data_IF_313583139247
#
_entry.id   IF_313583139247
#
_cell.length_a   1.000
_cell.length_b   1.000
_cell.length_c   1.000
_cell.angle_alpha   90.00
_cell.angle_beta   90.00
_cell.angle_gamma   90.00
#
_symmetry.space_group_name_H-M   'P 1'
#
loop_
_entity.id
_entity.type
_entity.pdbx_description
1 polymer ?
#
# COMPACT_ATOMS: atom_id res chain seq x y z
N UNK A 1 -16.25 -8.00 -1.81
CA UNK A 1 -15.40 -7.34 -1.16
C UNK A 1 -13.99 -7.73 -0.81
N UNK A 2 -13.01 -8.06 -1.41
CA UNK A 2 -11.86 -8.87 -1.21
C UNK A 2 -11.59 -8.73 0.28
N UNK A 3 -10.98 -9.79 1.02
CA UNK A 3 -10.46 -10.03 2.21
C UNK A 3 -9.15 -10.71 2.11
N UNK A 4 -7.97 -9.80 3.06
CA UNK A 4 -6.51 -9.92 3.19
C UNK A 4 -6.09 -10.40 4.38
N UNK A 5 -5.92 -11.74 4.75
CA UNK A 5 -5.49 -12.34 5.88
C UNK A 5 -4.08 -11.53 6.75
N UNK A 6 -4.04 -11.16 7.51
CA UNK A 6 -3.00 -10.68 8.07
C UNK A 6 -1.59 -11.75 7.94
N UNK A 7 -1.62 -12.51 7.44
CA UNK A 7 -0.35 -13.67 7.67
C UNK A 7 -0.21 -13.17 6.10
N UNK A 8 -1.06 -13.26 4.84
CA UNK A 8 -1.15 -12.87 3.49
C UNK A 8 0.12 -11.51 3.32
N UNK A 9 -0.79 -10.15 4.08
CA UNK A 9 -0.13 -9.13 3.95
C UNK A 9 1.40 -8.90 4.66
N UNK A 10 1.48 -9.74 5.66
CA UNK A 10 2.95 -9.43 5.89
C UNK A 10 4.32 -11.03 5.86
N UNK A 11 3.77 -11.58 4.09
CA UNK A 11 4.71 -12.04 3.72
C UNK A 11 5.39 -10.97 2.82
N UNK A 12 5.10 -9.91 2.23
CA UNK A 12 6.20 -8.74 1.68
C UNK A 12 6.27 -7.94 2.26
N UNK A 13 5.64 -7.79 3.16
CA UNK A 13 6.62 -6.66 4.37
C UNK A 13 6.43 -7.37 6.20
N UNK A 14 7.35 -6.23 6.34
CA UNK A 14 7.97 -6.86 7.70
C UNK A 14 7.06 -7.29 9.26
N UNK A 15 5.62 -6.27 8.94
CA UNK A 15 5.11 -6.64 10.03
C UNK A 15 3.47 -6.36 9.47
N UNK A 16 2.87 -7.25 9.83
CA UNK A 16 1.19 -6.40 9.29
C UNK A 16 0.73 -4.85 9.34
N UNK A 17 1.68 -4.28 10.57
CA UNK A 17 1.23 -3.15 10.46
C UNK A 17 2.14 -2.22 9.10
N UNK A 18 3.33 -1.93 9.12
CA UNK A 18 4.55 -1.91 8.23
C UNK A 18 3.33 -1.80 7.17
N UNK A 19 2.79 -2.93 6.61
CA UNK A 19 1.79 -3.31 5.37
C UNK A 19 0.81 -2.74 5.00
N UNK A 20 -0.04 -2.13 6.48
CA UNK A 20 -1.36 -1.27 6.33
C UNK A 20 -0.50 0.06 5.78
N UNK A 21 0.30 0.62 6.34
CA UNK A 21 0.99 2.16 5.90
C UNK A 21 1.69 1.97 4.84
N UNK A 22 2.13 1.07 4.06
CA UNK A 22 2.69 0.81 2.80
C UNK A 22 1.82 1.34 1.38
N UNK A 23 0.61 -0.05 1.90
CA UNK A 23 -1.17 0.28 1.48
C UNK A 23 -1.65 1.54 1.42
N UNK A 24 -1.83 2.20 2.41
CA UNK A 24 -2.42 3.51 2.62
C UNK A 24 -1.36 4.59 1.92
N UNK A 25 -0.19 4.89 1.71
CA UNK A 25 0.73 5.54 1.50
C UNK A 25 0.58 5.60 -0.17
N UNK A 26 0.97 4.09 -0.54
CA UNK A 26 0.77 3.75 -1.85
C UNK A 26 -0.73 4.06 -2.84
N UNK A 27 -1.60 4.17 -1.77
CA UNK A 27 -3.03 4.40 -2.52
C UNK A 27 -3.54 5.64 -2.11
N UNK A 28 -2.85 6.69 -1.86
CA UNK A 28 -2.82 7.99 -1.94
C UNK A 28 -1.89 8.39 -2.94
N UNK A 29 -0.59 7.84 -3.75
CA UNK A 29 0.01 8.35 -4.72
C UNK A 29 -0.74 7.86 -5.93
N UNK A 30 -1.56 6.63 -5.80
CA UNK A 30 -2.41 6.12 -6.86
C UNK A 30 -3.52 7.59 -7.87
N UNK A 31 -3.93 8.03 -6.03
CA UNK A 31 -4.98 8.84 -6.01
C UNK A 31 -4.49 10.04 -6.86
N UNK A 32 -2.97 10.34 -6.56
CA UNK A 32 -2.49 11.83 -7.20
C UNK A 32 -2.63 12.07 -8.79
N UNK A 33 -2.76 10.61 -9.39
CA UNK A 33 -2.68 10.39 -10.75
C UNK A 33 -4.58 10.71 -11.08
N UNK A 34 -4.42 11.27 -12.65
CA UNK A 34 -6.32 10.98 -13.23
C UNK A 34 -6.38 9.93 -13.33
N UNK A 35 -7.67 9.67 -13.13
CA UNK A 35 -8.11 8.04 -13.50
C UNK A 35 -9.08 8.61 -14.51
N UNK A 36 -9.01 7.25 -15.64
CA UNK A 36 -10.09 7.11 -16.42
C UNK A 36 -11.02 5.85 -14.89
N UNK A 37 -12.72 6.81 -14.86
CA UNK A 37 -13.23 5.89 -13.93
C UNK A 37 -14.02 5.08 -14.97
N UNK A 38 -13.73 3.84 -15.24
CA UNK A 38 -14.21 2.94 -15.95
C UNK A 38 -15.04 2.14 -14.78
N UNK A 39 -16.28 1.69 -15.01
CA UNK A 39 -17.32 0.89 -14.54
C UNK A 39 -16.89 0.06 -13.53
N UNK A 40 -15.76 -0.73 -14.22
CA UNK A 40 -15.33 -1.98 -13.49
C UNK A 40 -13.55 -1.30 -12.45
N UNK A 41 -13.49 -0.08 -12.20
CA UNK A 41 -12.04 -0.11 -12.02
C UNK A 41 -12.25 -0.46 -9.59
N UNK A 42 -11.12 -1.09 -9.43
CA UNK A 42 -11.06 -1.65 -8.07
C UNK A 42 -11.04 -0.20 -7.14
N UNK A 43 -11.13 -0.38 -6.33
CA UNK A 43 -11.15 0.28 -4.78
C UNK A 43 -9.23 0.89 -4.77
N UNK A 44 -8.83 1.88 -4.44
CA UNK A 44 -7.46 1.99 -4.51
C UNK A 44 -6.94 1.09 -3.55
N UNK A 45 -7.67 1.51 -2.32
CA UNK A 45 -6.95 0.40 -0.76
C UNK A 45 -7.09 -1.64 -1.49
N UNK A 46 -7.96 -1.53 -2.22
CA UNK A 46 -8.19 -2.61 -2.38
C UNK A 46 -6.76 -3.28 -3.60
N UNK A 47 -6.62 -2.42 -4.70
CA UNK A 47 -5.75 -2.68 -5.71
C UNK A 47 -4.34 -2.50 -4.94
N UNK A 48 -4.19 -1.55 -3.99
CA UNK A 48 -3.11 -1.56 -3.39
C UNK A 48 -2.51 -2.67 -2.25
N UNK A 49 -3.37 -3.00 -1.74
CA UNK A 49 -3.17 -4.28 -0.57
C UNK A 49 -2.89 -5.51 -1.76
N UNK A 50 -3.65 -5.72 -2.65
CA UNK A 50 -3.35 -6.93 -3.60
C UNK A 50 -1.92 -6.48 -4.56
N UNK A 51 -1.77 -5.43 -5.20
CA UNK A 51 0.05 -5.32 -5.35
C UNK A 51 0.92 -5.27 -4.67
N UNK A 52 0.63 -4.80 -2.98
CA UNK A 52 1.44 -5.36 -1.93
C UNK A 52 1.74 -6.90 -1.41
N UNK A 53 0.57 -7.62 -1.28
CA UNK A 53 0.52 -9.09 -1.77
C UNK A 53 0.85 -9.67 -2.91
N UNK A 54 0.93 -8.98 -3.91
CA UNK A 54 2.10 -10.19 -5.19
C UNK A 54 3.22 -9.92 -4.72
N UNK A 55 3.59 -8.60 -4.10
CA UNK A 55 5.04 -8.01 -4.27
C UNK A 55 5.37 -7.30 -5.36
N UNK A 56 4.88 -6.67 -5.82
CA UNK A 56 4.84 -5.80 -6.74
C UNK A 56 4.97 -4.28 -6.16
N UNK A 57 4.77 -4.33 -5.35
CA UNK A 57 5.17 -2.86 -4.18
C UNK A 57 7.20 -2.64 -4.15
N UNK A 58 7.83 -2.33 -3.89
CA UNK A 58 9.09 -1.74 -3.57
C UNK A 58 8.59 -0.76 -2.45
N UNK A 59 9.52 -0.68 -1.11
CA UNK A 59 9.60 0.19 -0.49
C UNK A 59 10.55 0.31 0.29
N UNK A 60 11.11 1.12 0.84
CA UNK A 60 11.93 1.68 1.88
C UNK A 60 11.63 2.49 2.79
N UNK A 61 12.16 2.18 4.15
CA UNK A 61 11.76 3.03 5.61
C UNK A 61 12.80 3.95 5.51
N UNK A 62 12.15 5.23 5.22
CA UNK A 62 13.45 6.21 5.57
C UNK A 62 13.22 6.93 7.06
N UNK A 63 13.88 7.12 8.17
CA UNK A 63 14.15 7.65 9.10
C UNK A 63 13.33 9.23 9.21
N UNK A 64 12.65 9.45 9.90
CA UNK A 64 12.54 10.74 10.01
C UNK A 64 13.51 11.80 10.58
N UNK A 65 14.47 12.94 9.45
CA UNK A 65 15.33 13.81 10.30
C UNK A 65 15.19 14.28 11.29
N UNK A 66 15.72 13.88 12.43
CA UNK A 66 15.39 14.86 13.30
C UNK A 66 16.15 16.61 13.19
N UNK A 67 15.65 17.25 13.45
CA UNK A 67 16.01 18.47 13.59
C UNK A 67 16.91 18.71 14.68
N UNK A 68 18.58 19.15 14.02
CA UNK A 68 19.59 19.01 15.21
C UNK A 68 19.07 20.16 16.65
N UNK A 69 19.94 19.49 17.45
CA UNK A 69 19.22 20.38 18.75
C UNK A 69 20.45 21.44 18.95
#
# INVERSE_FOLDING_TARGET
>A
MQVFTPKEVAKHAANKYLSVLIAAKFARVLNEFPRDRSINEKKLTTRALEELTSGEIDYKVVPRRRPSA
#
